data_IF_140492427734
#
_entry.id   IF_140492427734
#
_cell.length_a   1.000
_cell.length_b   1.000
_cell.length_c   1.000
_cell.angle_alpha   90.00
_cell.angle_beta   90.00
_cell.angle_gamma   90.00
#
_symmetry.space_group_name_H-M   'P 1'
#
loop_
_entity.id
_entity.type
_entity.pdbx_description
1 polymer ?
#
# COMPACT_ATOMS: atom_id res chain seq x y z
N UNK A 1 24.43 25.74 -63.35
CA UNK A 1 23.50 25.51 -61.82
C UNK A 1 23.26 24.34 -61.36
N UNK A 2 24.06 23.77 -60.49
CA UNK A 2 23.27 23.34 -59.21
C UNK A 2 22.13 22.63 -59.03
N UNK A 3 21.64 22.04 -58.25
CA UNK A 3 22.30 21.58 -57.16
C UNK A 3 22.17 20.16 -57.01
N UNK A 4 23.38 19.50 -56.37
CA UNK A 4 23.25 19.01 -54.85
C UNK A 4 23.09 17.53 -54.85
N UNK A 5 23.50 16.33 -54.93
CA UNK A 5 23.68 14.89 -54.66
C UNK A 5 22.77 14.97 -53.23
N UNK A 6 21.84 13.90 -53.74
CA UNK A 6 21.12 13.02 -52.25
C UNK A 6 21.61 12.05 -52.48
N UNK A 7 22.61 12.05 -51.03
CA UNK A 7 22.85 11.08 -50.20
C UNK A 7 22.43 10.54 -49.14
N UNK A 8 22.52 8.87 -48.76
CA UNK A 8 21.51 9.15 -47.39
C UNK A 8 22.68 9.10 -46.54
N UNK A 9 21.95 9.92 -45.16
CA UNK A 9 22.36 9.74 -43.93
C UNK A 9 22.55 8.77 -43.33
N UNK A 10 23.72 8.00 -42.97
CA UNK A 10 23.95 6.82 -41.89
C UNK A 10 24.01 7.43 -40.43
N UNK A 11 22.72 7.39 -39.59
CA UNK A 11 22.98 7.84 -38.21
C UNK A 11 23.37 7.01 -37.81
N UNK A 12 24.13 6.77 -37.04
CA UNK A 12 24.76 5.46 -36.61
C UNK A 12 24.32 5.94 -35.07
N UNK A 13 23.09 5.76 -34.36
CA UNK A 13 22.96 5.86 -32.99
C UNK A 13 23.29 4.78 -32.42
N UNK A 14 24.34 4.51 -32.27
CA UNK A 14 24.97 3.06 -31.10
C UNK A 14 24.40 2.66 -30.02
N UNK A 15 22.94 1.88 -30.38
CA UNK A 15 22.91 1.43 -28.85
C UNK A 15 23.87 0.23 -28.29
N UNK A 16 24.49 0.90 -27.58
CA UNK A 16 25.29 -0.17 -26.40
C UNK A 16 24.53 -0.92 -25.67
N UNK A 17 24.88 -2.21 -26.83
CA UNK A 17 24.51 -3.43 -26.18
C UNK A 17 25.93 -4.00 -25.52
N UNK A 18 26.12 -4.09 -24.72
CA UNK A 18 26.97 -4.21 -23.98
C UNK A 18 26.49 -5.09 -22.54
N UNK A 19 25.31 -5.17 -22.14
CA UNK A 19 25.54 -5.84 -20.62
C UNK A 19 25.71 -7.52 -21.15
N UNK A 20 27.64 -7.43 -21.08
CA UNK A 20 27.54 -9.54 -20.96
C UNK A 20 27.07 -9.75 -19.96
N UNK A 21 26.04 -10.81 -20.39
CA UNK A 21 25.76 -11.65 -19.47
C UNK A 21 26.56 -12.42 -18.71
N UNK A 22 26.45 -11.80 -17.78
CA UNK A 22 27.62 -12.50 -16.69
C UNK A 22 27.09 -13.68 -16.57
N UNK A 23 28.47 -15.21 -16.87
CA UNK A 23 28.21 -15.93 -17.01
C UNK A 23 27.91 -16.67 -15.45
N UNK A 24 26.49 -16.98 -15.00
CA UNK A 24 25.67 -17.27 -14.09
C UNK A 24 27.00 -18.62 -13.41
N UNK A 25 27.46 -17.81 -12.42
CA UNK A 25 28.38 -18.90 -11.72
C UNK A 25 27.52 -19.88 -11.51
N UNK A 26 26.87 -21.44 -10.77
CA UNK A 26 26.10 -22.04 -10.42
C UNK A 26 26.62 -22.22 -8.66
N UNK A 27 26.74 -21.21 -7.96
CA UNK A 27 27.49 -21.25 -6.55
C UNK A 27 27.04 -19.78 -6.00
N UNK A 28 26.23 -19.22 -6.34
CA UNK A 28 25.56 -17.93 -5.53
C UNK A 28 24.79 -18.35 -4.89
N UNK A 29 25.07 -17.47 -3.46
CA UNK A 29 23.85 -17.03 -2.14
C UNK A 29 22.84 -16.79 -2.72
N UNK A 30 21.39 -17.49 -2.51
CA UNK A 30 20.39 -16.66 -2.72
C UNK A 30 20.17 -15.64 -2.64
N UNK A 31 19.59 -14.19 -3.51
CA UNK A 31 19.57 -13.14 -3.03
C UNK A 31 18.30 -12.41 -3.54
N UNK A 32 18.11 -12.26 -2.75
CA UNK A 32 16.39 -11.02 -2.75
C UNK A 32 16.43 -9.52 -3.17
N UNK A 33 15.68 -8.98 -3.48
CA UNK A 33 15.94 -7.71 -3.30
C UNK A 33 14.26 -7.20 -3.15
N UNK A 34 14.60 -5.99 -2.18
CA UNK A 34 13.52 -5.24 -1.36
C UNK A 34 13.77 -3.59 -2.25
N UNK A 35 12.52 -3.93 -2.58
CA UNK A 35 11.86 -2.33 -2.37
C UNK A 35 11.47 -1.75 -1.27
N UNK A 36 11.77 -0.28 -1.14
CA UNK A 36 11.27 0.35 0.24
C UNK A 36 10.79 1.65 -0.35
N UNK A 37 10.08 2.76 -0.33
CA UNK A 37 9.75 3.99 -0.58
C UNK A 37 10.78 4.49 0.41
N UNK A 38 10.46 5.76 0.49
CA UNK A 38 11.52 6.61 0.76
C UNK A 38 11.34 7.28 2.30
N UNK A 39 10.49 6.80 3.01
CA UNK A 39 10.28 7.02 4.36
C UNK A 39 10.55 5.51 4.83
N UNK A 40 10.21 4.28 4.43
CA UNK A 40 10.70 3.24 4.79
C UNK A 40 12.18 2.76 5.04
N UNK A 41 13.11 3.52 3.86
CA UNK A 41 14.26 3.38 3.71
C UNK A 41 15.26 4.03 4.87
N UNK A 42 14.51 5.36 4.94
CA UNK A 42 15.12 6.08 6.20
C UNK A 42 14.87 5.65 7.37
N UNK A 43 13.74 4.81 7.82
CA UNK A 43 13.27 4.07 9.20
C UNK A 43 14.31 2.81 9.48
N UNK A 44 14.77 2.23 8.20
CA UNK A 44 15.31 1.48 8.05
C UNK A 44 16.82 1.28 8.14
N UNK A 45 16.97 2.45 7.59
CA UNK A 45 18.32 3.11 8.00
C UNK A 45 19.11 3.54 9.41
N UNK A 46 18.10 4.51 9.96
CA UNK A 46 18.06 5.10 11.36
C UNK A 46 18.11 3.52 12.20
N UNK A 47 17.48 2.61 12.38
CA UNK A 47 17.93 1.66 12.47
C UNK A 47 18.43 0.75 12.83
N UNK A 48 19.61 0.62 11.25
CA UNK A 48 20.25 -0.07 11.16
C UNK A 48 21.90 0.70 11.90
N UNK A 49 21.94 1.53 11.35
CA UNK A 49 22.94 2.57 12.23
C UNK A 49 22.88 2.22 13.54
N UNK A 50 22.03 2.11 14.47
CA UNK A 50 21.55 2.28 15.70
C UNK A 50 22.06 1.27 16.36
N UNK A 51 21.82 -0.15 15.34
CA UNK A 51 21.90 -1.25 15.70
C UNK A 51 23.65 -1.85 15.22
N UNK A 52 24.34 -0.82 14.68
CA UNK A 52 25.83 -1.18 13.90
C UNK A 52 25.50 -1.91 12.75
N UNK A 53 25.07 -1.72 11.98
CA UNK A 53 24.73 -3.18 10.90
C UNK A 53 24.29 -2.05 9.60
N UNK A 54 24.80 -3.17 8.53
CA UNK A 54 24.39 -2.48 7.32
C UNK A 54 22.93 -2.66 7.00
N UNK A 55 22.57 -1.61 6.59
CA UNK A 55 20.77 -1.70 5.60
C UNK A 55 20.61 -3.52 5.30
N UNK A 56 21.55 -3.59 4.48
CA UNK A 56 21.07 -5.36 4.01
C UNK A 56 21.62 -5.73 5.10
N UNK A 57 22.61 -5.90 6.35
CA UNK A 57 22.53 -7.19 7.24
C UNK A 57 21.35 -7.17 8.47
N UNK A 58 20.91 -5.93 8.56
CA UNK A 58 19.66 -5.23 9.26
C UNK A 58 18.26 -6.30 9.24
N UNK A 59 18.14 -6.17 7.85
CA UNK A 59 16.75 -6.64 6.93
C UNK A 59 17.62 -8.20 7.05
N UNK A 60 18.63 -8.53 6.97
CA UNK A 60 18.41 -10.53 7.02
C UNK A 60 17.91 -10.97 8.10
N UNK A 61 18.66 -9.97 9.69
CA UNK A 61 18.69 -10.08 10.71
C UNK A 61 16.67 -10.18 11.24
N UNK A 62 16.34 -9.21 11.21
CA UNK A 62 15.16 -8.74 11.01
C UNK A 62 14.26 -9.79 10.69
N UNK A 63 14.64 -10.09 9.35
CA UNK A 63 13.63 -11.53 8.58
C UNK A 63 13.99 -12.77 9.35
N UNK A 64 15.45 -13.17 10.10
CA UNK A 64 15.43 -14.44 10.19
C UNK A 64 14.75 -14.46 11.65
N UNK A 65 14.92 -13.17 12.61
CA UNK A 65 14.38 -13.22 14.00
C UNK A 65 13.09 -13.31 13.74
N UNK A 66 12.42 -12.61 12.94
CA UNK A 66 10.54 -12.89 12.76
C UNK A 66 10.36 -14.56 11.92
N UNK A 67 11.34 -14.80 11.28
CA UNK A 67 11.35 -16.56 10.85
C UNK A 67 11.25 -17.64 12.06
N UNK A 68 11.96 -17.09 12.69
CA UNK A 68 12.34 -17.96 14.08
C UNK A 68 10.87 -18.17 14.77
N UNK A 69 9.86 -17.20 15.02
CA UNK A 69 8.68 -16.45 15.92
C UNK A 69 7.90 -16.55 14.75
N UNK A 70 7.80 -17.55 13.92
CA UNK A 70 6.76 -17.40 12.61
C UNK A 70 5.04 -17.38 13.28
N UNK A 71 5.11 -18.03 14.40
CA UNK A 71 3.69 -18.07 15.06
C UNK A 71 3.39 -16.62 15.00
N UNK A 72 4.38 -15.60 16.04
CA UNK A 72 4.09 -14.51 16.18
C UNK A 72 3.92 -13.61 15.27
N UNK A 73 5.24 -13.49 14.47
CA UNK A 73 4.97 -13.16 13.21
C UNK A 73 3.62 -13.18 12.22
N UNK A 74 3.12 -14.49 12.08
CA UNK A 74 1.77 -14.55 11.12
C UNK A 74 0.95 -13.99 12.10
N UNK A 75 0.28 -14.18 12.90
CA UNK A 75 -0.37 -13.26 13.83
C UNK A 75 -0.34 -11.60 13.88
N UNK A 76 0.90 -11.01 13.98
CA UNK A 76 1.09 -9.88 13.81
C UNK A 76 0.73 -9.17 12.35
N UNK A 77 0.88 -10.22 10.89
CA UNK A 77 0.60 -9.81 10.07
C UNK A 77 -0.66 -9.74 9.56
N UNK A 78 -1.53 -11.14 10.24
CA UNK A 78 -2.69 -11.00 10.15
C UNK A 78 -3.59 -9.95 10.86
N UNK A 79 -3.51 -9.42 11.61
CA UNK A 79 -3.90 -8.36 12.08
C UNK A 79 -3.94 -7.41 11.71
N UNK A 80 -3.16 -7.01 11.26
CA UNK A 80 -2.58 -5.53 10.00
C UNK A 80 -3.52 -5.88 8.78
N UNK A 81 -3.14 -6.75 8.43
CA UNK A 81 -4.40 -7.34 7.34
C UNK A 81 -5.99 -7.33 7.76
N UNK A 82 -6.66 -7.32 8.53
CA UNK A 82 -7.59 -7.10 9.36
C UNK A 82 -8.05 -5.58 9.61
N UNK A 83 -7.09 -5.29 9.69
CA UNK A 83 -7.24 -3.56 10.04
C UNK A 83 -7.48 -2.96 8.46
N UNK A 84 -6.54 -3.02 7.42
CA UNK A 84 -6.78 -2.76 6.52
C UNK A 84 -7.79 -3.21 5.58
N UNK A 85 -8.32 -4.46 5.86
CA UNK A 85 -9.61 -4.52 5.46
C UNK A 85 -10.72 -4.63 5.91
N UNK A 86 -10.51 -4.00 7.24
CA UNK A 86 -12.13 -3.20 8.18
C UNK A 86 -11.76 -1.92 7.57
N UNK A 87 -10.76 -1.53 7.14
CA UNK A 87 -10.97 0.21 6.91
C UNK A 87 -11.11 0.42 5.08
N UNK A 88 -11.17 -0.97 4.38
CA UNK A 88 -11.38 -0.71 3.13
C UNK A 88 -12.81 -1.07 3.02
N UNK A 89 -13.43 -1.51 3.76
CA UNK A 89 -15.10 -1.73 4.10
C UNK A 89 -15.86 -0.62 4.34
N UNK A 90 -15.03 -0.28 5.86
CA UNK A 90 -15.57 1.45 6.06
C UNK A 90 -15.49 2.10 4.42
N UNK A 91 -14.74 2.41 3.84
CA UNK A 91 -14.41 3.66 2.72
C UNK A 91 -15.53 2.74 1.77
N UNK A 92 -15.83 1.88 1.56
CA UNK A 92 -17.06 1.50 0.47
C UNK A 92 -18.54 1.83 0.90
N UNK A 93 -18.16 1.65 2.59
CA UNK A 93 -19.83 1.75 2.62
C UNK A 93 -20.25 3.37 2.91
N UNK A 94 -19.26 4.18 3.42
CA UNK A 94 -19.54 5.78 2.91
C UNK A 94 -19.80 5.89 1.69
N UNK A 95 -18.69 5.20 0.54
CA UNK A 95 -19.08 5.82 -0.81
C UNK A 95 -20.59 5.32 -1.21
N UNK A 96 -21.10 4.33 -1.01
CA UNK A 96 -22.68 3.88 -1.02
C UNK A 96 -23.49 5.13 -0.03
N UNK A 97 -23.44 5.46 0.97
CA UNK A 97 -24.00 6.76 1.43
C UNK A 97 -23.93 7.67 0.75
N UNK A 98 -22.70 8.09 0.74
CA UNK A 98 -22.81 9.30 -0.16
C UNK A 98 -23.10 9.41 -1.41
N UNK A 99 -23.35 8.68 -1.92
CA UNK A 99 -24.17 8.50 -3.28
C UNK A 99 -25.71 8.12 -3.03
N UNK A 100 -26.28 7.31 -2.04
CA UNK A 100 -27.34 7.69 -1.98
C UNK A 100 -27.58 8.62 -1.56
N UNK A 101 -27.34 9.73 -0.95
CA UNK A 101 -27.52 11.21 -0.45
C UNK A 101 -27.77 11.80 -1.79
N UNK A 102 -26.43 11.87 -2.77
CA UNK A 102 -26.39 12.64 -3.89
C UNK A 102 -27.88 11.82 -4.57
N UNK A 103 -28.10 11.00 -4.56
CA UNK A 103 -29.17 10.47 -5.36
C UNK A 103 -30.62 11.17 -4.48
N UNK A 104 -30.85 11.27 -3.43
CA UNK A 104 -32.15 12.09 -2.84
C UNK A 104 -32.16 13.40 -2.58
N UNK A 105 -30.80 13.99 -2.88
CA UNK A 105 -30.59 15.78 -2.87
C UNK A 105 -31.08 15.56 -4.69
N UNK A 106 -30.77 14.84 -5.79
CA UNK A 106 -31.30 15.00 -6.84
C UNK A 106 -32.49 14.83 -7.04
N UNK A 107 -33.37 13.83 -6.68
CA UNK A 107 -34.69 13.80 -6.44
C UNK A 107 -35.68 15.04 -6.34
N UNK A 108 -34.96 15.20 -5.01
CA UNK A 108 -35.71 16.58 -4.37
C UNK A 108 -36.19 18.15 -5.16
N UNK A 109 -34.16 18.28 -5.43
CA UNK A 109 -34.20 19.37 -6.32
C UNK A 109 -34.81 19.19 -7.76
N UNK A 110 -35.27 18.04 -8.64
CA UNK A 110 -36.61 18.49 -9.36
C UNK A 110 -37.64 17.99 -8.82
N UNK A 111 -38.14 18.31 -7.45
CA UNK A 111 -39.10 18.14 -7.31
C UNK A 111 -40.43 17.25 -7.16
N UNK A 112 -39.11 16.22 -7.53
CA UNK A 112 -39.98 14.84 -6.29
C UNK A 112 -40.42 14.57 -5.49
N UNK A 113 -40.37 13.77 -4.98
CA UNK A 113 -40.82 12.77 -3.85
C UNK A 113 -39.24 12.07 -3.56
N UNK A 114 -38.77 12.22 -2.65
CA UNK A 114 -37.72 10.67 -2.48
C UNK A 114 -38.62 9.89 -1.71
N UNK A 115 -38.97 8.57 -2.12
CA UNK A 115 -40.25 7.88 -1.11
C UNK A 115 -38.83 7.02 -0.24
N UNK A 116 -37.96 7.39 -0.16
CA UNK A 116 -36.85 6.20 0.39
C UNK A 116 -35.76 6.97 0.91
N UNK A 117 -35.93 8.37 1.44
CA UNK A 117 -35.14 9.58 2.01
C UNK A 117 -35.01 9.02 3.37
N UNK A 118 -35.71 7.96 4.11
CA UNK A 118 -35.61 7.74 5.49
C UNK A 118 -34.31 5.93 5.54
N UNK A 119 -34.35 5.34 4.41
CA UNK A 119 -33.64 4.16 4.02
C UNK A 119 -32.15 4.88 3.47
N UNK A 120 -32.33 5.87 2.84
CA UNK A 120 -31.05 6.34 2.83
C UNK A 120 -30.11 6.97 4.21
N UNK A 121 -30.76 7.59 4.97
CA UNK A 121 -30.84 8.22 6.20
C UNK A 121 -29.75 7.35 7.16
N UNK A 122 -31.28 5.66 7.14
CA UNK A 122 -30.66 4.64 7.77
C UNK A 122 -29.58 4.10 7.62
N UNK A 123 -29.11 4.21 5.78
CA UNK A 123 -27.90 3.39 5.62
C UNK A 123 -26.76 4.37 6.04
N UNK A 124 -27.04 5.87 6.08
CA UNK A 124 -25.95 6.89 6.39
C UNK A 124 -25.77 6.71 7.75
N UNK A 125 -26.61 6.69 8.68
CA UNK A 125 -26.38 6.69 10.21
C UNK A 125 -25.32 4.88 10.62
N UNK A 126 -25.81 3.78 9.42
CA UNK A 126 -25.14 2.68 9.82
C UNK A 126 -23.82 3.10 9.46
N UNK A 127 -23.31 3.98 8.76
CA UNK A 127 -22.34 3.68 8.10
C UNK A 127 -21.02 4.53 9.40
N UNK A 128 -21.78 5.92 9.73
CA UNK A 128 -21.26 6.34 10.93
C UNK A 128 -20.84 5.36 11.81
N UNK A 129 -21.80 4.43 12.48
CA UNK A 129 -22.07 3.61 13.80
C UNK A 129 -20.83 2.89 13.53
N UNK A 130 -20.44 2.41 12.12
CA UNK A 130 -19.40 1.46 12.09
C UNK A 130 -17.95 2.06 12.23
N UNK A 131 -17.66 3.52 11.72
CA UNK A 131 -16.39 3.90 11.45
C UNK A 131 -16.22 4.53 12.65
N UNK A 132 -17.33 5.06 13.73
CA UNK A 132 -17.14 5.15 15.54
C UNK A 132 -16.62 3.91 16.17
N UNK A 133 -17.31 2.64 15.71
CA UNK A 133 -17.39 1.33 16.23
C UNK A 133 -15.51 1.09 16.04
N UNK A 134 -15.12 1.54 14.82
CA UNK A 134 -13.72 0.85 14.49
C UNK A 134 -13.03 1.94 14.84
N UNK A 135 -13.10 3.50 15.25
CA UNK A 135 -12.37 4.05 15.72
C UNK A 135 -12.56 4.21 17.47
N UNK A 136 -13.14 3.72 17.93
CA UNK A 136 -13.09 3.44 19.32
C UNK A 136 -12.22 2.11 19.62
N UNK A 137 -12.67 0.97 18.67
CA UNK A 137 -11.24 0.15 18.91
C UNK A 137 -9.93 0.38 19.08
N UNK A 138 -9.64 1.20 18.04
CA UNK A 138 -8.70 1.76 17.67
C UNK A 138 -7.75 2.99 18.82
N UNK A 139 -8.98 3.84 19.63
CA UNK A 139 -8.34 4.42 20.35
C UNK A 139 -8.22 4.42 21.69
N UNK A 140 -8.86 2.72 22.11
CA UNK A 140 -8.91 2.68 23.41
C UNK A 140 -7.72 1.72 23.28
N UNK A 141 -6.34 2.73 24.15
CA UNK A 141 -5.63 2.09 24.49
C UNK A 141 -5.93 0.62 25.56
N UNK A 142 -5.29 -0.73 25.18
CA UNK A 142 -5.15 -1.91 25.54
C UNK A 142 -4.74 -1.76 27.11
N UNK A 143 -5.61 -1.52 27.88
CA UNK A 143 -4.93 -1.69 29.33
C UNK A 143 -4.94 -3.00 29.83
N UNK A 144 -3.71 -3.38 30.38
CA UNK A 144 -3.07 -4.48 31.26
C UNK A 144 -3.11 -5.71 30.51
N UNK A 145 -1.80 -5.96 29.94
CA UNK A 145 -1.29 -7.18 30.01
C UNK A 145 0.17 -7.00 30.97
N UNK A 146 -0.16 -6.86 32.27
CA UNK A 146 1.43 -7.11 33.18
C UNK A 146 0.88 -8.46 33.85
N UNK A 147 1.72 -9.76 33.23
CA UNK A 147 1.82 -10.98 34.12
C UNK A 147 3.46 -11.88 33.55
#
# INVERSE_FOLDING_TARGET
>A
MAAAADSPQPGASGRRAKGTARLRDRTRRPAHSVRLNEREHALITAAAQSAGMSVAGFLAHAALVAARDRSRTAAAVATEREVLTELFALRRQLGRAGSNLNQAARVLNFGGDAADIKAVLDDVHSAVDKVQQVTDRMTTPGEGRST
#
